data_IF_139905346508
#
_entry.id   IF_139905346508
#
_cell.length_a   1.000
_cell.length_b   1.000
_cell.length_c   1.000
_cell.angle_alpha   90.00
_cell.angle_beta   90.00
_cell.angle_gamma   90.00
#
_symmetry.space_group_name_H-M   'P 1'
#
loop_
_entity.id
_entity.type
_entity.pdbx_description
1 polymer ?
#
# COMPACT_ATOMS: atom_id res chain seq x y z
N UNK A 1 57.40 -29.54 -12.36
CA UNK A 1 58.18 -28.74 -12.87
C UNK A 1 57.54 -28.38 -14.06
N UNK A 2 57.14 -26.95 -14.07
CA UNK A 2 57.56 -26.36 -15.49
C UNK A 2 56.62 -24.74 -15.29
N UNK A 3 57.06 -23.71 -15.07
CA UNK A 3 55.85 -22.89 -14.67
C UNK A 3 55.98 -21.96 -16.02
N UNK A 4 55.17 -21.34 -16.60
CA UNK A 4 55.07 -20.58 -17.88
C UNK A 4 53.99 -19.30 -16.99
N UNK A 5 54.71 -18.01 -17.39
CA UNK A 5 54.60 -16.49 -17.34
C UNK A 5 53.41 -16.39 -18.05
N UNK A 6 52.81 -14.63 -17.61
CA UNK A 6 52.60 -13.82 -17.59
C UNK A 6 51.63 -13.28 -18.90
N UNK A 7 50.61 -12.33 -19.03
CA UNK A 7 50.33 -11.36 -19.79
C UNK A 7 49.42 -10.34 -19.35
N UNK A 8 50.04 -8.99 -18.94
CA UNK A 8 49.27 -8.17 -18.30
C UNK A 8 48.27 -7.63 -19.64
N UNK A 9 47.61 -6.77 -19.80
CA UNK A 9 47.23 -6.08 -20.14
C UNK A 9 45.96 -4.45 -19.67
N UNK A 10 46.35 -3.61 -19.36
CA UNK A 10 45.62 -3.42 -18.23
C UNK A 10 45.22 -2.11 -19.47
N UNK A 11 43.96 -1.66 -19.53
CA UNK A 11 43.04 -0.94 -20.21
C UNK A 11 42.60 0.15 -19.37
N UNK A 12 43.17 2.00 -19.63
CA UNK A 12 43.03 2.84 -19.01
C UNK A 12 42.27 3.03 -19.73
N UNK A 13 40.94 3.73 -19.67
CA UNK A 13 40.10 4.55 -20.26
C UNK A 13 39.91 5.73 -19.28
N UNK A 14 40.37 6.87 -19.66
CA UNK A 14 40.32 8.03 -19.50
C UNK A 14 39.25 9.05 -20.14
N UNK A 15 38.33 9.24 -19.60
CA UNK A 15 37.55 10.47 -20.11
C UNK A 15 37.72 11.29 -19.44
N UNK A 16 38.02 12.51 -19.59
CA UNK A 16 38.37 14.18 -19.45
C UNK A 16 37.01 14.78 -19.83
N UNK A 17 36.03 14.80 -19.17
CA UNK A 17 35.37 15.72 -19.51
C UNK A 17 35.56 17.47 -18.51
N UNK A 18 35.86 18.35 -19.10
CA UNK A 18 35.71 19.54 -18.73
C UNK A 18 34.67 19.89 -19.23
N UNK A 19 33.96 20.76 -18.74
CA UNK A 19 33.51 21.79 -18.07
C UNK A 19 33.51 22.74 -18.98
N UNK A 20 32.12 24.24 -18.72
CA UNK A 20 31.59 25.25 -18.73
C UNK A 20 30.52 25.34 -17.92
N UNK A 21 30.48 25.85 -16.19
CA UNK A 21 30.06 26.71 -15.66
C UNK A 21 29.17 28.41 -16.31
N UNK A 22 28.27 28.22 -16.03
CA UNK A 22 27.29 29.74 -16.06
C UNK A 22 27.27 30.28 -14.77
N UNK A 23 27.69 30.41 -13.90
CA UNK A 23 26.77 31.05 -13.21
C UNK A 23 26.12 32.60 -13.31
N UNK A 24 25.46 32.39 -13.24
CA UNK A 24 24.81 34.75 -12.94
C UNK A 24 23.86 34.66 -11.88
N UNK A 25 24.56 35.45 -10.62
CA UNK A 25 23.28 35.72 -9.87
C UNK A 25 23.41 37.63 -10.23
N UNK A 26 22.11 37.57 -10.08
CA UNK A 26 21.50 39.07 -9.44
C UNK A 26 20.07 39.03 -9.23
N UNK A 27 19.66 38.67 -7.73
CA UNK A 27 19.90 40.11 -6.45
C UNK A 27 18.78 41.05 -6.47
N UNK A 28 17.74 41.16 -6.20
CA UNK A 28 17.26 42.65 -5.40
C UNK A 28 15.57 42.76 -6.42
N UNK A 29 14.58 43.18 -6.09
CA UNK A 29 13.67 44.32 -4.83
C UNK A 29 12.93 43.95 -4.62
N UNK A 30 11.89 43.62 -3.69
CA UNK A 30 11.08 44.17 -2.93
C UNK A 30 9.52 44.54 -3.29
N UNK A 31 8.36 44.20 -2.73
CA UNK A 31 7.38 44.81 -1.78
C UNK A 31 6.94 46.15 -2.60
N UNK A 32 5.24 46.07 -2.60
CA UNK A 32 4.17 46.65 -1.99
C UNK A 32 3.07 45.98 -1.90
N UNK A 33 2.03 46.26 -1.07
CA UNK A 33 0.94 47.11 -0.60
C UNK A 33 0.10 47.10 -1.62
N UNK A 34 -1.71 47.15 -1.50
CA UNK A 34 -2.31 47.75 -0.24
C UNK A 34 -4.23 47.01 -1.08
N UNK A 35 -4.83 46.11 -0.36
CA UNK A 35 -5.83 46.75 0.05
C UNK A 35 -7.35 47.10 -0.31
N UNK A 36 -8.30 46.72 0.66
CA UNK A 36 -9.56 46.96 0.19
C UNK A 36 -10.33 47.12 -0.93
N UNK A 37 -11.65 46.76 -0.92
CA UNK A 37 -13.25 46.87 0.01
C UNK A 37 -14.30 46.42 -0.42
N UNK A 38 -14.96 45.43 -0.02
CA UNK A 38 -16.69 45.42 0.70
C UNK A 38 -17.45 46.04 -0.61
N UNK A 39 -18.36 45.67 -0.80
CA UNK A 39 -19.85 45.59 -0.52
C UNK A 39 -20.92 44.54 -0.79
N UNK A 40 -21.36 43.97 -0.23
CA UNK A 40 -22.77 43.90 0.16
C UNK A 40 -23.98 44.44 0.51
N UNK A 41 -25.48 44.75 0.23
CA UNK A 41 -26.10 43.57 0.32
C UNK A 41 -27.55 44.09 -0.54
N UNK A 42 -28.67 42.92 -0.89
CA UNK A 42 -29.52 42.83 -0.66
C UNK A 42 -30.75 42.46 -2.34
N UNK A 43 -32.06 42.03 -2.17
CA UNK A 43 -33.08 41.10 -0.65
C UNK A 43 -34.14 41.40 -1.82
N UNK A 44 -35.02 40.22 -1.18
CA UNK A 44 -36.36 39.78 -1.39
C UNK A 44 -37.16 39.79 -2.48
N UNK A 45 -38.04 38.40 -3.03
CA UNK A 45 -39.12 38.06 -2.25
C UNK A 45 -39.40 37.10 -2.87
N UNK A 46 -40.40 35.95 -1.85
CA UNK A 46 -41.21 35.80 -2.07
C UNK A 46 -42.57 36.19 -2.80
N UNK A 47 -43.51 35.07 -2.53
CA UNK A 47 -44.51 34.21 -2.49
C UNK A 47 -45.57 33.10 -3.33
N UNK A 48 -45.92 32.32 -3.14
CA UNK A 48 -47.26 32.08 -2.94
C UNK A 48 -47.39 30.54 -4.33
N UNK A 49 -47.52 29.24 -4.32
CA UNK A 49 -48.93 28.42 -2.81
C UNK A 49 -49.57 28.10 -3.91
N UNK A 50 -50.92 26.96 -4.35
CA UNK A 50 -51.73 26.31 -4.14
C UNK A 50 -51.29 24.88 -5.31
N UNK A 51 -51.75 23.69 -4.76
CA UNK A 51 -52.57 22.85 -4.10
C UNK A 51 -53.59 22.23 -4.82
N UNK A 52 -53.30 21.18 -5.12
CA UNK A 52 -54.68 20.12 -5.39
C UNK A 52 -54.37 18.18 -5.51
N UNK A 53 -55.07 18.29 -4.87
CA UNK A 53 -55.31 16.93 -4.04
C UNK A 53 -56.40 16.06 -5.36
N UNK A 54 -56.09 14.64 -5.66
CA UNK A 54 -56.41 13.68 -4.72
C UNK A 54 -56.03 11.76 -5.50
N UNK A 55 -55.76 10.76 -4.78
CA UNK A 55 -56.67 9.50 -5.21
C UNK A 55 -55.70 8.71 -6.08
N UNK A 56 -55.59 7.48 -5.92
CA UNK A 56 -56.05 6.46 -5.16
C UNK A 56 -55.13 5.14 -4.72
N UNK A 57 -55.26 4.23 -3.92
CA UNK A 57 -55.35 3.02 -3.49
C UNK A 57 -54.82 1.89 -4.55
N UNK A 58 -53.93 0.74 -4.29
CA UNK A 58 -53.94 -0.29 -4.45
C UNK A 58 -52.78 -0.85 -3.24
N UNK A 59 -53.44 -1.86 -2.75
CA UNK A 59 -51.85 -2.45 -1.81
C UNK A 59 -51.23 -3.83 -3.29
N UNK A 60 -49.60 -3.87 -2.15
CA UNK A 60 -49.18 -5.39 -2.39
C UNK A 60 -48.02 -5.57 -1.51
N UNK A 61 -48.86 -6.41 -0.88
CA UNK A 61 -47.88 -7.34 0.24
C UNK A 61 -46.28 -7.42 -0.20
N UNK A 62 -44.75 -7.35 -0.14
CA UNK A 62 -43.73 -7.62 -0.36
C UNK A 62 -43.37 -8.35 0.87
N UNK A 63 -43.30 -9.95 0.24
CA UNK A 63 -42.99 -10.55 1.02
C UNK A 63 -41.72 -10.26 1.31
N UNK A 64 -40.81 -11.04 2.53
CA UNK A 64 -39.23 -11.01 2.91
C UNK A 64 -38.65 -11.63 2.10
N UNK A 65 -37.81 -10.83 1.26
CA UNK A 65 -36.61 -11.83 0.18
C UNK A 65 -36.54 -12.14 1.65
N UNK A 66 -36.09 -13.79 1.47
CA UNK A 66 -35.36 -14.01 1.77
C UNK A 66 -33.80 -14.13 1.61
N UNK A 67 -33.12 -13.07 2.81
CA UNK A 67 -31.91 -13.15 2.16
C UNK A 67 -31.28 -14.39 2.74
N UNK A 68 -31.01 -15.19 1.23
CA UNK A 68 -30.13 -16.52 1.45
C UNK A 68 -29.14 -16.33 1.93
N UNK A 69 -28.76 -16.91 3.28
CA UNK A 69 -27.52 -16.93 3.78
C UNK A 69 -26.79 -17.37 2.79
N UNK A 70 -25.90 -16.77 2.77
CA UNK A 70 -24.24 -17.01 1.72
C UNK A 70 -24.22 -18.11 2.51
N UNK A 71 -24.39 -19.77 2.66
CA UNK A 71 -23.33 -20.78 3.33
C UNK A 71 -21.82 -20.80 3.24
N UNK A 72 -21.33 -20.01 3.16
CA UNK A 72 -19.61 -19.60 3.11
C UNK A 72 -19.13 -20.76 3.32
N UNK A 73 -19.16 -21.78 3.54
CA UNK A 73 -18.75 -23.03 4.35
C UNK A 73 -17.47 -23.02 3.22
N UNK A 74 -16.85 -22.12 3.01
CA UNK A 74 -15.66 -22.55 1.84
C UNK A 74 -14.61 -22.63 3.17
N UNK A 75 -14.49 -24.14 3.40
CA UNK A 75 -13.70 -24.87 4.81
C UNK A 75 -13.33 -24.36 5.07
N UNK A 76 -12.36 -23.50 5.67
CA UNK A 76 -11.28 -23.21 6.41
C UNK A 76 -10.91 -24.29 7.80
N UNK A 77 -11.85 -25.53 7.56
CA UNK A 77 -11.75 -26.23 8.49
C UNK A 77 -10.25 -27.13 8.44
N UNK A 78 -9.34 -26.70 9.94
CA UNK A 78 -8.53 -27.91 10.10
C UNK A 78 -6.84 -26.59 9.50
N UNK A 79 -7.49 -25.23 9.25
CA UNK A 79 -6.73 -23.96 9.17
C UNK A 79 -6.83 -23.19 10.49
N UNK A 80 -5.48 -22.29 11.11
CA UNK A 80 -5.43 -21.79 11.94
C UNK A 80 -6.10 -20.51 12.05
N UNK A 81 -6.53 -19.32 12.81
CA UNK A 81 -7.47 -18.37 12.91
C UNK A 81 -6.33 -17.61 11.99
N UNK A 82 -5.03 -17.65 12.41
CA UNK A 82 -3.73 -16.75 11.49
C UNK A 82 -4.08 -17.33 10.09
N UNK A 83 -3.81 -18.16 9.73
CA UNK A 83 -3.88 -18.64 8.07
C UNK A 83 -4.88 -18.41 7.69
N UNK A 84 -6.24 -18.02 8.17
CA UNK A 84 -7.17 -17.69 7.56
C UNK A 84 -7.34 -16.39 7.15
N UNK A 85 -6.68 -15.52 8.22
CA UNK A 85 -6.97 -14.04 8.36
C UNK A 85 -5.67 -13.63 7.08
N UNK A 86 -4.14 -14.67 6.99
CA UNK A 86 -2.94 -14.24 5.96
C UNK A 86 -3.94 -14.56 4.49
N UNK A 87 -4.73 -15.71 4.50
CA UNK A 87 -5.43 -15.98 3.27
C UNK A 87 -5.96 -14.88 2.85
N UNK A 88 -7.18 -14.43 3.76
CA UNK A 88 -8.41 -13.07 3.28
C UNK A 88 -7.38 -11.68 2.98
N UNK A 89 -6.38 -11.80 3.77
CA UNK A 89 -5.74 -10.38 3.56
C UNK A 89 -4.80 -10.42 2.24
N UNK A 90 -4.54 -11.42 1.93
CA UNK A 90 -3.90 -12.07 0.60
C UNK A 90 -4.79 -11.16 -0.71
N UNK A 91 -6.10 -12.13 -0.40
CA UNK A 91 -6.87 -11.64 -1.38
C UNK A 91 -7.46 -10.56 -1.39
N UNK A 92 -7.59 -9.57 -0.28
CA UNK A 92 -7.93 -7.98 0.16
C UNK A 92 -6.76 -7.59 -0.85
N UNK A 93 -6.12 -7.84 -0.35
CA UNK A 93 -4.49 -7.01 -1.11
C UNK A 93 -4.56 -7.35 -2.81
N UNK A 94 -4.71 -8.41 -3.34
CA UNK A 94 -4.85 -8.57 -4.69
C UNK A 94 -6.00 -7.87 -5.27
N UNK A 95 -6.96 -7.99 -4.77
CA UNK A 95 -8.16 -7.31 -5.33
C UNK A 95 -7.91 -5.44 -5.40
N UNK A 96 -7.16 -5.17 -4.25
CA UNK A 96 -7.17 -3.48 -4.09
C UNK A 96 -6.28 -3.42 -5.11
N UNK A 97 -5.38 -3.92 -5.32
CA UNK A 97 -4.14 -3.92 -6.67
C UNK A 97 -5.09 -3.90 -7.74
N UNK A 98 -6.15 -4.34 -8.41
CA UNK A 98 -6.83 -4.89 -9.36
C UNK A 98 -6.27 -6.06 -9.68
N UNK A 99 -5.39 -6.82 -8.92
CA UNK A 99 -5.06 -8.43 -9.39
C UNK A 99 -6.08 -9.15 -10.17
N UNK A 100 -5.29 -9.29 -11.23
CA UNK A 100 -6.55 -10.94 -11.81
C UNK A 100 -5.59 -12.21 -11.48
N UNK A 101 -5.33 -12.70 -10.46
CA UNK A 101 -4.87 -13.70 -10.02
C UNK A 101 -4.56 -14.62 -8.78
N UNK A 102 -4.12 -15.84 -9.06
CA UNK A 102 -3.98 -16.58 -7.53
C UNK A 102 -2.71 -16.90 -7.37
N UNK A 103 -2.55 -16.30 -5.97
CA UNK A 103 -0.94 -16.25 -5.87
C UNK A 103 0.10 -18.06 -5.84
N UNK A 104 0.71 -18.10 -6.46
CA UNK A 104 1.29 -19.48 -6.42
C UNK A 104 2.01 -20.03 -5.06
N UNK A 105 2.45 -19.00 -4.30
CA UNK A 105 3.48 -19.05 -3.23
C UNK A 105 2.81 -17.97 -2.12
N UNK A 106 3.00 -18.27 -1.19
CA UNK A 106 2.31 -17.01 -0.29
C UNK A 106 3.90 -17.33 1.25
N UNK A 107 4.36 -16.30 1.64
CA UNK A 107 5.17 -16.04 2.32
C UNK A 107 5.05 -15.54 3.84
N UNK A 108 5.12 -15.39 5.08
CA UNK A 108 4.73 -14.79 6.30
C UNK A 108 5.47 -14.82 7.17
N UNK A 109 6.24 -13.30 7.14
CA UNK A 109 6.99 -13.21 8.36
C UNK A 109 6.36 -12.43 9.59
N UNK A 110 6.52 -12.34 10.74
CA UNK A 110 5.97 -12.00 11.95
C UNK A 110 6.75 -11.00 12.76
N UNK A 111 6.36 -9.94 12.59
CA UNK A 111 7.26 -9.03 12.70
C UNK A 111 7.40 -8.36 14.40
N UNK A 112 7.86 -8.70 15.57
CA UNK A 112 8.02 -8.80 16.71
C UNK A 112 7.68 -7.10 17.10
N UNK A 113 7.07 -6.52 18.23
CA UNK A 113 7.12 -4.95 18.20
C UNK A 113 8.65 -4.43 17.94
N UNK A 114 8.40 -2.84 17.86
CA UNK A 114 10.15 -2.05 17.56
C UNK A 114 10.95 -2.52 16.52
N UNK A 115 10.60 -2.98 15.45
CA UNK A 115 10.99 -3.44 13.73
C UNK A 115 11.29 -2.64 13.02
N UNK A 116 12.40 -2.66 12.31
CA UNK A 116 12.17 -1.26 11.31
C UNK A 116 11.34 -1.51 9.86
N UNK A 117 11.22 -0.77 10.01
CA UNK A 117 10.52 -0.59 8.81
C UNK A 117 11.10 -0.83 7.64
N UNK A 118 12.42 -0.44 7.24
CA UNK A 118 14.08 -0.85 6.43
C UNK A 118 14.56 -1.92 7.10
N UNK A 119 15.21 -2.58 6.22
CA UNK A 119 16.28 -3.66 6.56
C UNK A 119 17.29 -2.97 7.08
N UNK A 120 17.75 -1.54 7.24
CA UNK A 120 18.86 -0.79 7.21
C UNK A 120 18.66 0.19 8.24
N UNK A 121 20.39 0.75 8.50
CA UNK A 121 20.38 1.61 9.78
C UNK A 121 19.56 2.75 9.93
N UNK A 122 19.49 3.01 10.59
CA UNK A 122 18.37 4.62 10.74
C UNK A 122 17.13 4.50 10.57
N UNK A 123 16.18 3.46 9.83
CA UNK A 123 15.61 3.08 9.49
C UNK A 123 14.12 3.45 10.39
N UNK A 124 13.13 3.95 10.86
CA UNK A 124 11.89 4.06 11.73
C UNK A 124 11.36 3.05 11.94
N UNK A 125 11.44 3.24 13.67
CA UNK A 125 10.86 1.78 14.03
C UNK A 125 9.32 1.87 14.43
N UNK A 126 8.68 0.78 14.37
CA UNK A 126 7.11 0.33 13.83
C UNK A 126 7.02 -0.22 15.40
N UNK A 127 6.30 0.50 16.36
CA UNK A 127 6.18 -0.02 18.14
C UNK A 127 5.34 -0.99 18.00
N UNK A 128 4.42 -1.19 17.24
CA UNK A 128 3.49 -2.52 16.91
C UNK A 128 3.87 -3.72 16.60
N UNK A 129 3.35 -4.97 16.98
CA UNK A 129 3.68 -6.29 15.90
C UNK A 129 2.86 -6.13 14.31
N UNK A 130 3.49 -6.59 13.48
CA UNK A 130 3.11 -6.62 12.12
C UNK A 130 3.41 -7.73 11.63
N UNK A 131 2.68 -8.43 10.63
CA UNK A 131 2.83 -9.20 9.11
C UNK A 131 3.53 -8.53 8.21
N UNK A 132 4.85 -9.19 7.30
CA UNK A 132 4.63 -9.25 6.22
C UNK A 132 4.17 -10.33 4.86
N UNK A 133 4.10 -10.40 4.48
CA UNK A 133 3.32 -11.09 3.89
C UNK A 133 4.16 -10.66 2.20
N UNK A 134 5.00 -11.80 1.49
CA UNK A 134 5.38 -11.75 0.53
C UNK A 134 5.06 -12.84 -0.60
N UNK A 135 3.69 -12.42 -1.46
CA UNK A 135 2.81 -13.60 -2.38
C UNK A 135 3.35 -12.98 -4.13
N UNK A 136 3.35 -14.60 -4.30
CA UNK A 136 3.94 -14.12 -5.95
C UNK A 136 2.78 -14.95 -6.69
N UNK A 137 2.50 -14.27 -8.24
CA UNK A 137 1.70 -14.50 -9.15
C UNK A 137 2.66 -15.96 -10.10
N UNK A 138 3.85 -15.85 -10.31
CA UNK A 138 4.68 -17.24 -11.20
C UNK A 138 5.73 -16.95 -10.32
N UNK A 139 6.37 -16.86 -9.25
CA UNK A 139 7.70 -16.83 -8.56
C UNK A 139 8.58 -16.18 -9.11
N UNK A 140 8.18 -15.03 -9.70
CA UNK A 140 9.76 -14.00 -10.23
C UNK A 140 9.25 -12.64 -9.45
N UNK A 141 10.61 -11.92 -9.20
CA UNK A 141 10.33 -10.84 -8.62
C UNK A 141 9.50 -9.87 -8.98
N UNK A 142 9.25 -9.51 -10.16
CA UNK A 142 8.45 -8.53 -10.58
C UNK A 142 6.74 -8.91 -10.54
N UNK A 143 6.61 -10.25 -10.62
CA UNK A 143 5.54 -10.90 -10.15
C UNK A 143 5.23 -11.23 -8.53
N UNK A 144 6.15 -10.31 -7.89
CA UNK A 144 5.86 -10.87 -6.30
C UNK A 144 5.56 -9.69 -5.70
N UNK A 145 4.53 -9.57 -4.54
CA UNK A 145 3.67 -8.70 -4.37
C UNK A 145 4.55 -8.64 -2.83
N UNK A 146 5.03 -7.63 -2.07
CA UNK A 146 5.31 -7.68 -0.59
C UNK A 146 4.52 -6.53 0.35
N UNK A 147 3.87 -6.92 1.18
CA UNK A 147 2.85 -6.07 2.05
C UNK A 147 3.60 -6.02 3.35
N UNK A 148 3.47 -5.00 4.49
CA UNK A 148 3.55 -4.83 5.36
C UNK A 148 2.09 -4.48 6.35
N UNK A 149 1.45 -5.61 7.10
CA UNK A 149 0.33 -5.06 7.68
C UNK A 149 0.20 -4.60 9.40
N UNK A 150 -0.50 -4.05 10.03
CA UNK A 150 -1.35 -4.08 11.55
C UNK A 150 -3.00 -4.46 11.11
N UNK A 151 -2.85 -5.85 12.36
CA UNK A 151 -4.60 -6.01 12.14
C UNK A 151 -5.05 -4.77 12.93
N UNK A 152 -5.91 -4.08 12.43
CA UNK A 152 -7.14 -3.16 13.85
C UNK A 152 -7.98 -3.84 14.44
N UNK A 153 -7.99 -5.53 14.41
CA UNK A 153 -9.00 -6.73 15.24
C UNK A 153 -10.41 -6.05 14.85
N UNK A 154 -10.93 -5.30 14.23
CA UNK A 154 -11.89 -4.87 13.67
C UNK A 154 -13.00 -5.11 12.19
N UNK A 155 -11.82 -6.63 11.69
CA UNK A 155 -12.12 -6.58 9.99
C UNK A 155 -11.06 -5.66 9.07
N UNK A 156 -10.31 -4.53 9.79
CA UNK A 156 -9.69 -3.71 8.85
C UNK A 156 -7.95 -4.28 9.22
N UNK A 157 -7.71 -3.83 7.99
CA UNK A 157 -5.67 -3.71 8.39
C UNK A 157 -5.52 -2.70 7.86
N UNK A 158 -4.30 -1.85 8.66
CA UNK A 158 -3.65 -0.93 8.61
C UNK A 158 -2.21 -1.57 7.63
N UNK A 159 -1.86 -0.91 6.43
CA UNK A 159 -0.97 -1.47 5.18
C UNK A 159 -0.09 -0.87 4.72
N UNK A 160 1.17 -1.29 4.32
CA UNK A 160 1.86 -0.31 3.19
C UNK A 160 2.35 -1.54 2.65
N UNK A 161 3.08 -0.77 1.24
CA UNK A 161 3.35 -1.90 0.18
C UNK A 161 5.08 -1.81 0.15
N UNK A 162 5.60 -2.92 0.11
CA UNK A 162 6.80 -2.67 0.75
C UNK A 162 7.75 -2.69 -0.46
N UNK A 163 9.22 -2.14 -0.86
CA UNK A 163 10.19 -1.81 -1.66
C UNK A 163 10.32 -3.89 -2.68
N UNK A 164 10.21 -3.96 -3.37
CA UNK A 164 10.85 -5.37 -3.63
C UNK A 164 12.17 -5.38 -3.97
N UNK A 165 12.66 -4.40 -3.91
CA UNK A 165 14.61 -4.09 -4.11
C UNK A 165 14.35 -2.83 -3.66
N UNK A 166 15.66 -2.81 -2.90
CA UNK A 166 16.56 -1.65 -2.71
C UNK A 166 18.04 -1.50 -3.17
N UNK A 167 18.25 -0.54 -4.57
CA UNK A 167 18.58 0.10 -5.35
C UNK A 167 19.94 0.73 -5.16
N UNK A 168 19.91 1.85 -4.56
CA UNK A 168 20.35 2.89 -3.91
C UNK A 168 21.66 3.24 -2.53
N UNK A 169 22.70 3.37 -3.29
CA UNK A 169 23.91 2.71 -1.98
C UNK A 169 23.55 3.50 -0.88
N UNK A 170 22.64 4.89 -0.98
CA UNK A 170 22.57 5.28 0.55
C UNK A 170 21.71 4.99 1.47
N UNK A 171 21.04 3.79 1.36
CA UNK A 171 20.34 2.81 2.21
C UNK A 171 21.35 2.28 2.85
N UNK A 172 22.84 1.79 2.76
CA UNK A 172 24.07 1.63 3.35
C UNK A 172 24.74 2.98 3.94
N UNK A 173 24.76 3.57 3.23
CA UNK A 173 26.28 4.86 3.83
C UNK A 173 25.33 6.14 4.26
N UNK A 174 23.82 6.26 3.74
CA UNK A 174 23.02 7.86 4.77
C UNK A 174 22.04 7.31 5.31
N UNK A 175 22.10 6.98 6.99
CA UNK A 175 21.52 6.85 8.35
C UNK A 175 19.84 8.08 8.12
N UNK A 176 20.34 9.02 8.22
CA UNK A 176 19.36 10.45 7.68
C UNK A 176 18.47 10.44 6.80
N UNK A 177 19.31 9.99 5.47
CA UNK A 177 18.25 9.63 3.94
C UNK A 177 17.25 8.31 4.56
N UNK A 178 18.23 7.33 4.98
CA UNK A 178 16.77 6.03 5.44
C UNK A 178 16.00 6.19 5.97
N UNK A 179 15.99 7.14 6.94
CA UNK A 179 15.28 7.55 8.14
C UNK A 179 13.83 8.53 7.33
N UNK A 180 14.36 9.20 6.42
CA UNK A 180 13.64 9.91 5.86
C UNK A 180 12.19 9.51 4.87
N UNK A 181 13.71 8.25 4.23
CA UNK A 181 12.89 7.39 3.19
C UNK A 181 11.41 6.35 3.87
N UNK A 182 12.29 6.04 5.07
CA UNK A 182 10.96 5.02 5.73
C UNK A 182 9.77 5.56 6.55
N UNK A 183 10.17 6.67 6.50
CA UNK A 183 8.92 7.64 7.46
C UNK A 183 8.24 8.00 6.14
N UNK A 184 8.40 8.24 5.16
CA UNK A 184 8.03 8.49 3.88
C UNK A 184 6.85 7.31 3.65
N UNK A 185 7.34 5.89 3.37
CA UNK A 185 7.02 4.84 3.50
C UNK A 185 5.62 4.52 4.77
N UNK A 186 6.28 4.76 5.72
CA UNK A 186 5.02 4.23 6.89
C UNK A 186 3.95 5.43 6.71
N UNK A 187 4.27 6.86 6.58
CA UNK A 187 2.97 8.06 6.67
C UNK A 187 2.10 7.62 5.05
N UNK A 188 3.06 6.53 4.02
CA UNK A 188 2.01 6.07 3.22
C UNK A 188 0.98 4.91 3.64
N UNK A 189 0.70 4.72 4.67
CA UNK A 189 0.31 3.68 5.25
C UNK A 189 -1.41 3.97 4.79
N UNK A 190 -2.05 2.97 4.41
CA UNK A 190 -3.47 2.90 4.27
C UNK A 190 -4.83 2.08 4.80
N UNK A 191 -5.72 2.36 5.29
CA UNK A 191 -6.15 1.90 6.00
C UNK A 191 -7.35 0.86 5.02
N UNK A 192 -7.49 -0.91 5.11
CA UNK A 192 -8.04 -1.63 4.17
C UNK A 192 -9.29 -2.56 4.86
N UNK A 193 -10.88 -2.42 4.42
CA UNK A 193 -11.62 -3.27 4.86
C UNK A 193 -10.96 -4.68 4.42
N UNK A 194 -11.04 -6.05 5.10
CA UNK A 194 -11.00 -7.26 4.79
C UNK A 194 -12.32 -8.02 4.37
N UNK A 195 -13.16 -8.15 3.17
CA UNK A 195 -14.48 -8.69 3.06
C UNK A 195 -14.37 -9.66 3.30
N UNK A 196 -15.22 -10.55 3.36
CA UNK A 196 -15.32 -12.17 3.45
C UNK A 196 -15.91 -12.44 1.91
N UNK A 197 -16.33 -11.71 1.04
CA UNK A 197 -16.43 -11.78 0.18
C UNK A 197 -15.68 -12.84 -0.78
N UNK A 198 -14.62 -12.29 -0.59
CA UNK A 198 -13.03 -13.29 -1.23
C UNK A 198 -13.14 -14.54 -0.48
N UNK A 199 -13.88 -15.14 0.30
CA UNK A 199 -13.27 -16.39 1.46
C UNK A 199 -13.29 -17.41 0.58
N UNK A 200 -14.06 -17.52 -0.44
CA UNK A 200 -14.27 -18.72 -1.74
C UNK A 200 -12.52 -18.82 -1.96
N UNK A 201 -12.18 -18.02 -2.53
CA UNK A 201 -10.81 -17.52 -3.29
C UNK A 201 -9.70 -17.61 -1.74
N UNK A 202 -9.83 -17.26 -0.64
CA UNK A 202 -8.82 -17.34 0.10
C UNK A 202 -8.94 -19.10 0.65
N UNK A 203 -9.83 -19.78 0.83
CA UNK A 203 -9.66 -20.98 0.73
C UNK A 203 -8.79 -21.98 -0.06
N UNK A 204 -8.66 -21.27 -1.12
CA UNK A 204 -7.68 -21.95 -2.88
C UNK A 204 -6.24 -21.54 -2.08
N UNK A 205 -5.85 -20.53 -1.81
CA UNK A 205 -4.46 -20.31 -1.61
C UNK A 205 -3.72 -20.64 0.04
N UNK A 206 -4.90 -20.49 0.94
CA UNK A 206 -4.53 -20.85 2.54
C UNK A 206 -3.75 -21.95 2.64
N UNK A 207 -3.13 -23.00 1.96
CA UNK A 207 -2.47 -24.08 1.92
C UNK A 207 -1.13 -23.83 0.96
N UNK A 208 -1.53 -22.78 0.60
CA UNK A 208 -0.09 -22.27 -0.16
C UNK A 208 0.81 -21.39 1.05
N UNK A 209 0.06 -20.94 2.43
CA UNK A 209 0.82 -20.08 3.38
C UNK A 209 1.61 -20.90 3.92
N UNK A 210 3.32 -20.15 4.16
CA UNK A 210 4.60 -20.91 4.45
C UNK A 210 4.46 -19.54 6.08
N UNK A 211 4.13 -19.87 7.05
CA UNK A 211 5.00 -18.95 8.53
C UNK A 211 6.08 -19.75 8.80
N UNK A 212 7.02 -18.33 8.77
CA UNK A 212 8.47 -18.26 8.75
C UNK A 212 8.71 -17.86 10.50
#
# INVERSE_FOLDING_TARGET
>A
MKKTLILSTALISIFALSGCSDTTKKQVQSENSQDSSITKPSKSSEESRSTSTSENTVSSTDAPKEEKAQTTSSSFTGYTAEQIEYARVTEAIVHYYKGNYQPVSIEVNKNGQNHQVFPFKGSVVIPQETVTLSFSKDNTMAGTTIVTYSSNHDGSINFYKDPNHYQDERYLKDSVWVKSESQKLLDSMQTLEIPVSFDREAAQIISKIQIK
#
